data_IF_794275490187
#
_entry.id   IF_794275490187
#
_cell.length_a   1.000
_cell.length_b   1.000
_cell.length_c   1.000
_cell.angle_alpha   90.00
_cell.angle_beta   90.00
_cell.angle_gamma   90.00
#
_symmetry.space_group_name_H-M   'P 1'
#
loop_
_entity.id
_entity.type
_entity.pdbx_description
1 polymer ?
#
# COMPACT_ATOMS: atom_id res chain seq x y z
N UNK A 1 -13.05 -5.12 -17.43
CA UNK A 1 -12.77 -3.60 -17.49
C UNK A 1 -13.39 -3.10 -16.00
N UNK A 2 -12.49 -2.93 -14.51
CA UNK A 2 -12.85 -2.10 -13.60
C UNK A 2 -12.52 -1.06 -13.44
N UNK A 3 -13.48 0.14 -13.83
CA UNK A 3 -13.57 1.71 -13.85
C UNK A 3 -12.83 1.80 -12.98
N UNK A 4 -11.20 1.75 -13.07
CA UNK A 4 -10.76 3.35 -11.88
C UNK A 4 -11.46 4.48 -12.04
N UNK A 5 -12.04 4.33 -11.81
CA UNK A 5 -12.50 5.92 -11.68
C UNK A 5 -12.36 6.55 -10.61
N UNK A 6 -11.34 7.85 -10.84
CA UNK A 6 -10.16 7.90 -10.66
C UNK A 6 -11.16 8.78 -9.58
N UNK A 7 -10.57 9.64 -8.13
CA UNK A 7 -11.35 10.32 -7.42
C UNK A 7 -11.53 11.77 -8.20
N UNK A 8 -10.62 11.98 -9.05
CA UNK A 8 -10.88 13.45 -9.57
C UNK A 8 -12.36 13.03 -10.93
N UNK A 9 -12.72 11.98 -11.40
CA UNK A 9 -13.77 11.83 -12.21
C UNK A 9 -15.10 11.97 -11.40
N UNK A 10 -15.04 10.95 -9.82
CA UNK A 10 -16.16 10.86 -8.95
C UNK A 10 -16.29 12.53 -8.60
N UNK A 11 -15.59 13.46 -8.49
CA UNK A 11 -15.23 15.01 -8.10
C UNK A 11 -15.98 15.83 -9.08
N UNK A 12 -16.01 15.01 -10.28
CA UNK A 12 -16.43 15.68 -11.60
C UNK A 12 -17.85 15.56 -11.56
N UNK A 13 -17.95 14.24 -11.84
CA UNK A 13 -19.68 13.72 -11.33
C UNK A 13 -20.31 14.31 -10.62
N UNK A 14 -19.64 14.85 -9.07
CA UNK A 14 -20.35 15.75 -7.74
C UNK A 14 -20.80 17.10 -8.47
N UNK A 15 -19.49 17.50 -9.35
CA UNK A 15 -19.58 19.26 -9.55
C UNK A 15 -20.80 19.30 -11.21
N UNK A 16 -20.84 17.62 -11.58
CA UNK A 16 -21.98 18.26 -12.39
C UNK A 16 -23.45 18.12 -11.90
N UNK A 17 -23.45 17.13 -10.91
CA UNK A 17 -24.84 16.79 -10.37
C UNK A 17 -25.44 18.18 -9.60
N UNK A 18 -24.52 19.06 -9.11
CA UNK A 18 -24.77 20.10 -8.18
C UNK A 18 -24.90 21.44 -9.62
N UNK A 19 -24.14 21.14 -10.17
CA UNK A 19 -24.80 22.16 -11.49
C UNK A 19 -25.89 21.97 -12.06
N UNK A 20 -26.30 20.99 -12.14
CA UNK A 20 -27.81 20.15 -12.59
C UNK A 20 -28.90 20.79 -11.78
N UNK A 21 -28.65 20.00 -10.22
CA UNK A 21 -29.76 20.61 -9.38
C UNK A 21 -29.92 22.41 -9.29
N UNK A 22 -28.80 22.83 -9.71
CA UNK A 22 -29.29 24.60 -9.65
C UNK A 22 -29.72 24.79 -10.63
N UNK A 23 -29.77 23.63 -12.20
CA UNK A 23 -30.82 24.13 -12.74
C UNK A 23 -31.71 23.75 -13.12
N UNK A 24 -31.99 22.65 -12.24
CA UNK A 24 -33.57 22.05 -12.39
C UNK A 24 -34.28 23.02 -10.98
N UNK A 25 -33.35 23.10 -10.21
CA UNK A 25 -34.02 24.23 -8.98
C UNK A 25 -34.62 25.67 -9.62
N UNK A 26 -33.63 26.55 -10.83
CA UNK A 26 -34.29 27.76 -11.35
C UNK A 26 -35.39 27.07 -12.31
N UNK A 27 -35.63 25.87 -12.79
CA UNK A 27 -36.91 25.40 -13.45
C UNK A 27 -38.08 24.80 -12.82
N UNK A 28 -37.91 24.58 -11.01
CA UNK A 28 -39.15 24.26 -10.67
C UNK A 28 -40.25 25.43 -10.31
N UNK A 29 -39.86 27.14 -10.03
CA UNK A 29 -41.02 27.66 -11.08
C UNK A 29 -41.65 27.79 -12.16
N UNK A 30 -40.65 27.24 -13.65
CA UNK A 30 -41.55 26.88 -14.39
C UNK A 30 -42.33 25.59 -14.94
N UNK A 31 -41.98 24.61 -14.41
CA UNK A 31 -42.68 23.62 -14.60
C UNK A 31 -43.17 23.11 -13.39
N UNK A 32 -43.13 22.97 -12.41
CA UNK A 32 -43.84 22.58 -11.24
C UNK A 32 -43.45 20.95 -10.93
N UNK A 33 -44.14 19.76 -10.53
CA UNK A 33 -43.51 19.03 -10.04
C UNK A 33 -42.87 17.77 -10.81
N UNK A 34 -42.59 18.31 -12.18
CA UNK A 34 -42.39 17.51 -13.00
C UNK A 34 -40.01 17.85 -12.75
N UNK A 35 -40.39 19.10 -12.37
CA UNK A 35 -38.59 19.08 -11.72
C UNK A 35 -38.60 19.31 -10.56
N UNK A 36 -39.36 19.08 -9.54
CA UNK A 36 -39.24 18.71 -7.88
C UNK A 36 -38.65 17.34 -8.21
N UNK A 37 -39.23 15.96 -9.15
CA UNK A 37 -39.08 14.52 -9.28
C UNK A 37 -37.62 14.34 -9.39
N UNK A 38 -37.18 15.26 -10.57
CA UNK A 38 -35.82 15.46 -10.96
C UNK A 38 -34.69 15.98 -10.15
N UNK A 39 -35.29 16.66 -9.40
CA UNK A 39 -34.41 17.29 -8.39
C UNK A 39 -33.97 16.09 -7.56
N UNK A 40 -35.07 15.26 -6.96
CA UNK A 40 -35.26 14.28 -5.87
C UNK A 40 -34.20 12.87 -6.44
N UNK A 41 -34.26 12.94 -7.65
CA UNK A 41 -33.54 11.83 -8.39
C UNK A 41 -31.32 12.49 -8.52
N UNK A 42 -31.51 13.43 -8.91
CA UNK A 42 -30.30 14.15 -9.19
C UNK A 42 -29.84 13.80 -7.19
N UNK A 43 -30.78 14.65 -6.61
CA UNK A 43 -30.14 14.99 -5.29
C UNK A 43 -29.89 13.47 -4.79
N UNK A 44 -30.45 12.20 -5.03
CA UNK A 44 -30.19 10.72 -4.37
C UNK A 44 -28.54 10.30 -5.35
N UNK A 45 -28.39 10.72 -6.68
CA UNK A 45 -27.41 10.43 -7.07
C UNK A 45 -26.07 11.32 -6.89
N UNK A 46 -26.64 12.87 -6.42
CA UNK A 46 -25.54 13.36 -5.43
C UNK A 46 -25.14 12.90 -4.31
N UNK A 47 -25.57 11.90 -3.69
CA UNK A 47 -25.32 11.59 -2.38
C UNK A 47 -25.02 10.35 -2.65
N UNK A 48 -25.48 9.27 -3.40
CA UNK A 48 -24.62 8.14 -3.79
C UNK A 48 -22.91 8.68 -4.18
N UNK A 49 -22.73 9.58 -4.77
CA UNK A 49 -21.39 9.73 -5.52
C UNK A 49 -20.76 10.65 -4.42
N UNK A 50 -21.23 11.52 -3.99
CA UNK A 50 -19.85 11.67 -2.31
C UNK A 50 -19.82 10.36 -1.41
N UNK A 51 -21.01 9.04 -0.78
CA UNK A 51 -20.55 8.07 -0.29
C UNK A 51 -19.30 7.40 -0.91
N UNK A 52 -19.81 7.36 -2.29
CA UNK A 52 -18.65 6.41 -3.35
C UNK A 52 -17.08 7.40 -3.28
N UNK A 53 -17.26 8.94 -3.27
CA UNK A 53 -16.06 9.65 -3.06
C UNK A 53 -15.69 9.12 -1.47
N UNK A 54 -16.35 9.17 -0.85
CA UNK A 54 -15.62 9.29 1.05
C UNK A 54 -14.89 8.12 0.79
N UNK A 55 -15.60 6.37 0.31
CA UNK A 55 -14.99 5.01 0.18
C UNK A 55 -13.59 5.15 -0.27
N UNK A 56 -14.02 5.78 -1.79
CA UNK A 56 -12.66 5.93 -2.53
C UNK A 56 -11.31 6.38 -1.82
N UNK A 57 -12.10 7.38 -1.27
CA UNK A 57 -10.61 8.41 -0.17
C UNK A 57 -10.21 7.43 0.56
N UNK A 58 -11.19 6.53 1.41
CA UNK A 58 -10.44 5.84 2.96
C UNK A 58 -10.02 4.67 2.24
N UNK A 59 -10.22 4.13 1.13
CA UNK A 59 -9.52 3.29 0.64
C UNK A 59 -8.24 3.26 -0.59
N UNK A 60 -8.05 4.80 -0.52
CA UNK A 60 -6.79 5.08 -1.59
C UNK A 60 -5.52 4.99 -1.05
N UNK A 61 -5.11 4.63 0.05
CA UNK A 61 -4.10 4.62 0.82
C UNK A 61 -3.54 2.55 0.58
N UNK A 62 -4.75 2.39 0.20
CA UNK A 62 -4.34 0.66 0.59
C UNK A 62 -4.53 -0.04 -0.83
N UNK A 63 -5.21 0.86 -1.98
CA UNK A 63 -5.05 0.49 -3.09
C UNK A 63 -3.46 0.97 -4.26
N UNK A 64 -3.00 2.28 -3.55
CA UNK A 64 -2.09 2.58 -3.76
C UNK A 64 -0.78 1.84 -3.75
N UNK A 65 -0.90 1.14 -2.03
CA UNK A 65 -0.15 0.23 -1.77
C UNK A 65 -0.20 -1.06 -2.03
N UNK A 66 -1.05 -1.80 -2.40
CA UNK A 66 -1.22 -2.86 -3.38
C UNK A 66 -0.31 -2.64 -4.86
N UNK A 67 -0.78 -1.45 -5.35
CA UNK A 67 -0.26 -0.74 -6.33
C UNK A 67 1.18 -1.27 -6.67
N UNK A 68 1.65 -0.63 -5.49
CA UNK A 68 3.31 -0.27 -5.26
C UNK A 68 3.92 -1.24 -5.02
N UNK A 69 3.16 -2.25 -4.64
CA UNK A 69 3.91 -3.51 -4.69
C UNK A 69 3.44 -5.00 -5.27
N UNK A 70 2.56 -4.77 -6.38
CA UNK A 70 2.01 -5.88 -7.14
C UNK A 70 3.42 -6.17 -8.39
N UNK A 71 4.35 -5.18 -8.29
CA UNK A 71 5.46 -5.98 -9.11
C UNK A 71 6.47 -6.82 -8.66
N UNK A 72 6.43 -7.03 -6.97
CA UNK A 72 6.81 -8.21 -6.33
C UNK A 72 6.32 -9.17 -6.43
N UNK A 73 7.12 -10.15 -7.10
CA UNK A 73 6.88 -11.65 -7.30
C UNK A 73 7.41 -12.72 -6.39
N UNK A 74 8.90 -12.54 -5.19
CA UNK A 74 9.69 -13.18 -4.70
C UNK A 74 10.27 -12.55 -4.09
N UNK A 75 10.43 -13.00 -3.12
CA UNK A 75 11.78 -12.35 -1.74
C UNK A 75 11.97 -13.88 -0.79
N UNK A 76 13.39 -13.56 -0.82
CA UNK A 76 14.59 -14.54 -0.09
C UNK A 76 15.25 -13.83 0.66
N UNK A 77 15.41 -14.25 2.06
CA UNK A 77 16.41 -13.98 3.01
C UNK A 77 17.16 -15.27 2.99
N UNK A 78 18.75 -14.70 3.06
CA UNK A 78 19.61 -16.42 3.30
C UNK A 78 20.70 -15.63 4.20
N UNK A 79 20.49 -16.26 5.56
CA UNK A 79 21.10 -16.08 6.69
C UNK A 79 22.42 -16.49 6.41
N UNK A 80 23.37 -15.75 6.91
CA UNK A 80 24.85 -16.34 7.23
C UNK A 80 25.09 -16.46 9.06
N UNK A 81 24.76 -17.20 9.29
CA UNK A 81 24.89 -17.36 11.22
C UNK A 81 25.89 -16.79 11.59
N UNK A 82 25.74 -16.51 12.91
CA UNK A 82 27.30 -15.68 13.69
C UNK A 82 27.08 -16.30 15.05
N UNK A 83 27.91 -15.79 15.74
CA UNK A 83 27.83 -16.12 17.07
C UNK A 83 26.63 -15.63 17.69
N UNK A 84 26.04 -14.41 17.15
CA UNK A 84 24.93 -13.83 18.06
C UNK A 84 24.49 -13.20 16.69
N UNK A 85 22.78 -12.34 16.96
CA UNK A 85 22.11 -11.99 15.99
C UNK A 85 22.69 -10.52 15.19
N UNK A 86 23.81 -10.12 15.98
CA UNK A 86 24.58 -8.61 15.55
C UNK A 86 25.77 -9.27 14.50
N UNK A 87 26.45 -10.21 14.95
CA UNK A 87 27.42 -11.14 14.00
C UNK A 87 26.98 -12.17 12.90
N UNK A 88 25.34 -11.78 12.92
CA UNK A 88 24.76 -12.47 12.00
C UNK A 88 24.32 -11.92 10.98
N UNK A 89 25.16 -12.19 9.28
CA UNK A 89 24.97 -11.34 8.28
C UNK A 89 23.42 -11.81 7.33
N UNK A 90 22.67 -11.34 6.57
CA UNK A 90 21.90 -11.55 5.51
C UNK A 90 21.85 -10.80 4.54
N UNK A 91 21.97 -11.75 3.60
CA UNK A 91 21.39 -11.81 2.22
C UNK A 91 20.37 -11.93 1.62
N UNK A 92 19.75 -10.80 0.74
CA UNK A 92 17.95 -10.51 0.70
C UNK A 92 18.39 -10.56 -0.89
N UNK A 93 17.45 -11.32 -1.60
CA UNK A 93 17.23 -11.73 -2.62
C UNK A 93 15.54 -11.35 -2.98
N UNK A 94 15.78 -10.21 -4.09
CA UNK A 94 13.92 -9.75 -4.54
C UNK A 94 13.79 -9.80 -5.79
N UNK A 95 12.36 -10.26 -6.51
CA UNK A 95 12.39 -10.04 -7.84
C UNK A 95 11.05 -9.09 -7.88
N UNK A 96 11.47 -8.14 -8.26
CA UNK A 96 10.39 -7.45 -9.54
C UNK A 96 10.46 -7.27 -10.97
N UNK A 97 9.16 -6.56 -11.05
CA UNK A 97 9.27 -6.11 -12.51
C UNK A 97 10.26 -4.77 -12.80
N UNK A 98 11.19 -4.55 -13.87
CA UNK A 98 11.47 -3.54 -13.96
C UNK A 98 11.75 -3.37 -15.15
N UNK A 99 11.30 -2.09 -15.59
CA UNK A 99 11.70 -1.65 -17.23
C UNK A 99 13.06 -2.14 -17.52
N UNK A 100 13.00 -2.95 -18.99
CA UNK A 100 14.28 -3.70 -19.59
C UNK A 100 14.44 -2.71 -20.70
N UNK A 101 15.54 -1.94 -21.19
CA UNK A 101 15.48 -1.26 -22.37
C UNK A 101 15.60 -2.18 -23.37
N UNK A 102 16.23 -3.08 -23.85
CA UNK A 102 16.67 -3.39 -24.60
C UNK A 102 15.34 -4.56 -25.10
N UNK A 103 14.98 -5.27 -24.20
CA UNK A 103 13.66 -5.73 -24.20
C UNK A 103 12.05 -5.08 -24.78
N UNK A 104 11.84 -3.85 -24.31
CA UNK A 104 11.17 -2.50 -24.68
C UNK A 104 9.71 -3.33 -23.49
N UNK A 105 9.94 -3.73 -22.39
CA UNK A 105 9.40 -4.41 -21.19
C UNK A 105 9.41 -4.28 -20.06
N UNK A 106 8.42 -4.45 -19.15
CA UNK A 106 9.00 -4.59 -17.91
C UNK A 106 9.22 -6.06 -17.24
N UNK A 107 10.34 -6.54 -17.06
CA UNK A 107 10.90 -8.05 -17.59
C UNK A 107 10.82 -8.67 -15.57
N UNK A 108 10.54 -9.16 -14.79
CA UNK A 108 11.31 -9.75 -13.68
C UNK A 108 12.59 -9.75 -13.29
N UNK A 109 13.18 -8.98 -12.48
CA UNK A 109 14.78 -8.73 -12.30
C UNK A 109 14.77 -9.40 -10.85
N UNK A 110 15.65 -9.72 -10.61
CA UNK A 110 15.92 -10.02 -9.79
C UNK A 110 17.18 -9.23 -8.73
N UNK A 111 16.91 -8.63 -7.68
CA UNK A 111 17.76 -7.85 -6.80
C UNK A 111 18.36 -8.63 -5.97
N UNK A 112 19.54 -8.06 -5.34
CA UNK A 112 20.39 -8.62 -4.27
C UNK A 112 20.74 -7.05 -3.18
N UNK A 113 20.38 -7.69 -1.96
CA UNK A 113 20.82 -6.56 -0.95
C UNK A 113 21.69 -7.49 0.37
N UNK A 114 22.70 -6.57 0.70
CA UNK A 114 23.11 -7.61 1.98
C UNK A 114 22.69 -5.98 2.97
N UNK A 115 21.77 -7.10 3.96
CA UNK A 115 20.81 -6.92 5.18
C UNK A 115 19.75 -5.92 4.54
N UNK A 116 18.62 -5.95 5.84
CA UNK A 116 17.61 -5.09 6.04
C UNK A 116 17.45 -3.99 5.47
N UNK A 117 18.94 -3.19 6.09
CA UNK A 117 18.96 -1.79 5.44
C UNK A 117 19.39 -1.33 4.31
N UNK A 118 19.23 -1.97 3.18
CA UNK A 118 19.93 -1.95 2.15
C UNK A 118 18.40 -2.21 1.21
N UNK A 119 17.83 -2.66 1.82
CA UNK A 119 16.12 -2.87 0.57
C UNK A 119 15.92 -1.51 0.08
N UNK A 120 14.99 -1.19 -0.56
CA UNK A 120 14.09 -0.10 -1.10
C UNK A 120 12.55 -0.15 -0.01
N UNK A 121 12.07 0.61 -0.01
CA UNK A 121 10.90 0.87 1.06
C UNK A 121 9.96 -0.02 0.76
N UNK A 122 9.61 0.16 -1.13
CA UNK A 122 8.64 -1.05 -1.47
C UNK A 122 9.06 -3.04 -0.97
N UNK A 123 10.13 -2.82 -1.09
CA UNK A 123 10.57 -4.30 -1.02
C UNK A 123 10.71 -4.82 0.26
N UNK A 124 10.80 -3.72 1.65
CA UNK A 124 10.92 -3.70 2.86
C UNK A 124 9.32 -3.83 3.25
N UNK A 125 8.79 -2.89 2.89
CA UNK A 125 6.97 -2.86 2.60
C UNK A 125 6.53 -4.07 2.30
N UNK A 126 6.69 -4.88 1.05
CA UNK A 126 6.24 -6.33 0.83
C UNK A 126 6.67 -7.38 1.78
N UNK A 127 8.20 -7.66 2.50
CA UNK A 127 8.16 -8.08 3.04
C UNK A 127 7.26 -8.17 4.35
N UNK A 128 7.07 -6.97 5.04
CA UNK A 128 6.16 -6.93 6.47
C UNK A 128 4.60 -7.55 6.46
N UNK A 129 4.44 -6.66 5.28
CA UNK A 129 2.89 -6.93 4.70
C UNK A 129 2.33 -8.30 3.86
N UNK A 130 3.36 -8.72 3.16
CA UNK A 130 3.29 -9.94 2.35
C UNK A 130 3.71 -11.30 2.64
N UNK A 131 5.06 -11.32 3.21
CA UNK A 131 5.57 -12.27 3.47
C UNK A 131 6.35 -12.39 4.64
N UNK A 132 5.51 -11.93 5.92
CA UNK A 132 6.29 -11.54 7.06
C UNK A 132 6.91 -12.93 7.97
N UNK A 133 6.48 -14.10 7.54
CA UNK A 133 6.55 -15.73 7.84
C UNK A 133 8.69 -16.01 6.88
N UNK A 134 8.41 -14.97 5.87
CA UNK A 134 10.06 -15.35 5.58
C UNK A 134 11.08 -14.20 6.89
N UNK A 135 11.10 -13.44 7.79
CA UNK A 135 11.48 -12.60 8.38
C UNK A 135 12.51 -13.73 9.52
N UNK A 136 13.63 -13.35 9.56
CA UNK A 136 14.32 -14.51 10.53
C UNK A 136 13.34 -14.77 11.89
N UNK A 137 13.67 -15.58 12.86
CA UNK A 137 12.74 -16.09 13.58
C UNK A 137 13.54 -14.96 14.80
N UNK A 138 14.63 -15.10 15.02
CA UNK A 138 16.06 -14.53 15.77
C UNK A 138 15.47 -12.96 15.52
N UNK A 139 15.15 -12.14 14.81
CA UNK A 139 14.12 -10.65 14.29
C UNK A 139 13.24 -10.76 14.85
N UNK A 140 12.46 -11.86 14.46
CA UNK A 140 10.68 -11.67 15.12
C UNK A 140 10.53 -12.01 16.91
N UNK A 141 11.57 -12.15 17.38
CA UNK A 141 11.74 -12.88 18.71
C UNK A 141 11.69 -11.79 19.67
N UNK A 142 12.21 -10.31 18.74
CA UNK A 142 12.37 -9.11 19.55
C UNK A 142 11.12 -8.36 19.51
N UNK A 143 10.01 -8.92 19.17
CA UNK A 143 8.55 -8.17 19.04
C UNK A 143 7.93 -9.48 18.87
N UNK A 144 7.33 -10.65 19.31
CA UNK A 144 6.43 -11.69 18.57
C UNK A 144 5.23 -11.15 18.88
N UNK A 145 4.57 -11.33 17.66
CA UNK A 145 3.27 -10.53 16.31
C UNK A 145 3.78 -9.28 15.76
N UNK A 146 4.53 -8.56 16.15
CA UNK A 146 4.85 -7.62 15.83
C UNK A 146 6.07 -7.56 14.74
N UNK A 147 5.84 -7.65 13.67
CA UNK A 147 6.82 -7.32 12.14
C UNK A 147 8.01 -6.09 12.28
N UNK A 148 6.98 -5.48 12.71
CA UNK A 148 7.49 -3.92 12.51
C UNK A 148 8.26 -3.62 13.58
N UNK A 149 7.77 -3.70 15.03
CA UNK A 149 8.37 -3.70 16.06
C UNK A 149 9.51 -4.33 15.98
N UNK A 150 9.56 -5.65 15.53
CA UNK A 150 10.74 -6.65 15.58
C UNK A 150 11.96 -5.93 14.85
N UNK A 151 11.49 -5.34 13.73
CA UNK A 151 12.26 -5.00 13.46
C UNK A 151 13.17 -3.25 13.51
N UNK A 152 12.65 -2.25 14.17
CA UNK A 152 12.87 -1.66 14.51
C UNK A 152 13.57 -1.69 16.09
N UNK A 153 13.79 -2.78 16.35
CA UNK A 153 14.11 -3.10 18.03
C UNK A 153 15.82 -3.91 17.11
N UNK A 154 15.62 -4.60 16.00
CA UNK A 154 16.93 -5.02 15.38
C UNK A 154 17.85 -3.78 14.73
N UNK A 155 17.24 -3.04 14.24
CA UNK A 155 18.11 -1.62 13.34
C UNK A 155 18.88 -0.91 14.91
N UNK A 156 18.01 -0.53 15.92
CA UNK A 156 18.10 0.11 17.08
C UNK A 156 19.14 -0.70 17.95
N UNK A 157 19.05 -1.66 17.62
CA UNK A 157 20.11 -2.78 18.71
C UNK A 157 21.52 -3.35 18.02
N UNK A 158 21.22 -2.79 16.25
CA UNK A 158 22.38 -2.50 15.83
C UNK A 158 23.34 -1.65 15.26
N UNK A 159 22.58 -0.48 15.86
CA UNK A 159 23.28 0.99 15.52
C UNK A 159 23.98 0.92 16.57
N UNK A 160 23.26 0.39 18.15
CA UNK A 160 23.91 0.70 19.20
C UNK A 160 24.75 -0.47 20.07
N UNK A 161 25.44 -1.53 19.15
CA UNK A 161 26.35 -2.09 19.22
C UNK A 161 25.37 -3.63 19.70
N UNK A 162 24.46 -3.47 20.48
CA UNK A 162 23.45 -4.50 21.84
C UNK A 162 22.42 -4.88 20.92
N UNK A 163 21.71 -6.29 21.34
CA UNK A 163 19.85 -6.12 21.10
C UNK A 163 19.57 -6.58 22.34
N UNK A 164 18.47 -6.11 22.64
CA UNK A 164 17.53 -6.35 23.57
C UNK A 164 16.46 -7.34 23.88
N UNK A 165 16.95 -8.44 24.05
CA UNK A 165 15.73 -9.46 24.28
C UNK A 165 15.87 -11.02 23.34
N UNK A 166 17.04 -10.62 23.13
CA UNK A 166 17.97 -12.15 22.28
C UNK A 166 18.21 -12.66 23.69
N UNK A 167 17.16 -13.65 24.08
CA UNK A 167 17.85 -14.64 24.66
C UNK A 167 18.65 -15.83 23.96
N UNK A 168 19.82 -15.68 23.83
CA UNK A 168 21.06 -16.65 22.88
C UNK A 168 20.64 -18.31 23.64
N UNK A 169 19.63 -18.73 22.90
CA UNK A 169 19.47 -20.12 22.97
C UNK A 169 20.84 -20.91 22.52
N UNK A 170 21.51 -21.52 24.03
CA UNK A 170 22.52 -22.31 23.73
C UNK A 170 22.32 -23.53 23.48
#
# INVERSE_FOLDING_TARGET
MTQNTTLAAIANEIETYKAQLLKIKDLVELIGKPAIVKADEVAKALEDAKERFAEALANQATVEREERLKPFTDIRIVASPGHNLLSTSYTIYYTRKTWDNDAKESLPKVHECKGFAGLDDAAYEYLLTVKPHLIPAEIIALAPGNPQEAFMLYFVGRQRGYVKGAAVAA
#
